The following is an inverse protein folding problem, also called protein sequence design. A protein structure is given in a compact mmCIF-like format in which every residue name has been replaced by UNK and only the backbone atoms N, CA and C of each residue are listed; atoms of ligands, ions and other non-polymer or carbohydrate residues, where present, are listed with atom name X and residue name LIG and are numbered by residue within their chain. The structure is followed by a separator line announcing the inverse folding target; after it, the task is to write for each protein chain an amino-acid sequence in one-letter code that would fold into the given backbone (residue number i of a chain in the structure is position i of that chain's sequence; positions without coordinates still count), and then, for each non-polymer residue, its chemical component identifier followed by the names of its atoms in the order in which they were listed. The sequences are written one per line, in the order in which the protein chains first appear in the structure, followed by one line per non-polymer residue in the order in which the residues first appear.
data_IF_127741104580
#
_entry.id   IF_127741104580
#
_cell.length_a   1.000
_cell.length_b   1.000
_cell.length_c   1.000
_cell.angle_alpha   90.00
_cell.angle_beta   90.00
_cell.angle_gamma   90.00
#
_symmetry.space_group_name_H-M   'P 1'
#
loop_
_entity.id
_entity.type
_entity.pdbx_description
1 polymer ?
#
# COMPACT_ATOMS: atom_id res chain seq x y z
N UNK A 1 9.66 4.43 12.22
CA UNK A 1 8.40 3.99 12.13
C UNK A 1 8.58 3.16 10.94
N UNK A 2 8.25 1.91 11.10
CA UNK A 2 8.31 0.49 9.98
C UNK A 2 6.79 0.37 9.67
N UNK A 3 6.79 0.29 8.51
CA UNK A 3 5.63 0.62 7.75
C UNK A 3 5.59 -1.07 6.18
N UNK A 4 4.80 -1.63 6.45
CA UNK A 4 4.59 -3.00 5.32
C UNK A 4 3.23 -2.47 4.68
N UNK A 5 3.90 -2.93 3.77
CA UNK A 5 2.72 -1.99 2.29
C UNK A 5 2.43 -3.90 1.58
N UNK A 6 1.27 -3.95 1.15
CA UNK A 6 0.53 -4.98 0.20
C UNK A 6 -0.41 -4.59 -0.49
N UNK A 7 -0.59 -5.29 -1.69
CA UNK A 7 -1.58 -4.66 -2.92
C UNK A 7 -1.95 -6.49 -3.46
N UNK A 8 -3.24 -6.30 -3.82
CA UNK A 8 -3.63 -7.21 -4.88
C UNK A 8 -3.18 -8.70 -4.18
N UNK A 9 -3.68 -9.14 -2.98
CA UNK A 9 -3.87 -10.35 -2.49
C UNK A 9 -4.54 -10.98 -2.87
N UNK A 10 -5.57 -10.75 -3.42
CA UNK A 10 -6.67 -12.22 -4.27
C UNK A 10 -6.59 -13.44 -3.40
N UNK A 11 -6.60 -13.60 -1.95
CA UNK A 11 -7.01 -14.48 -1.15
C UNK A 11 -5.81 -15.21 -0.69
N UNK A 12 -4.63 -14.43 -0.81
CA UNK A 12 -3.16 -15.05 -0.09
C UNK A 12 -3.26 -14.57 0.65
N UNK A 13 -3.31 -14.76 2.05
CA UNK A 13 -3.42 -13.67 3.46
C UNK A 13 -2.02 -14.63 3.81
N UNK A 14 -1.65 -15.59 3.68
CA UNK A 14 -0.52 -16.79 4.33
C UNK A 14 0.99 -15.96 3.98
N UNK A 15 1.66 -15.54 3.05
CA UNK A 15 2.76 -14.89 2.91
C UNK A 15 2.47 -13.54 3.65
N UNK A 16 1.67 -12.58 3.46
CA UNK A 16 1.31 -11.74 4.34
C UNK A 16 1.50 -11.80 5.76
N UNK A 17 0.93 -12.58 5.92
CA UNK A 17 1.17 -12.99 7.48
C UNK A 17 2.21 -13.33 7.67
N UNK A 18 3.04 -14.28 7.37
CA UNK A 18 4.87 -15.04 7.37
C UNK A 18 5.59 -13.65 7.42
N UNK A 19 5.02 -12.74 6.50
CA UNK A 19 6.25 -11.71 6.04
C UNK A 19 6.09 -10.81 7.44
N UNK A 20 4.68 -10.37 8.51
CA UNK A 20 4.96 -9.98 9.41
C UNK A 20 4.96 -10.50 10.59
N UNK A 21 4.94 -11.64 10.44
CA UNK A 21 5.69 -12.42 11.56
C UNK A 21 7.43 -12.64 11.32
N UNK A 22 7.98 -12.34 10.73
CA UNK A 22 9.59 -12.25 10.31
C UNK A 22 9.92 -11.05 10.39
N UNK A 23 9.30 -10.33 10.42
CA UNK A 23 9.55 -8.75 10.81
C UNK A 23 10.25 -8.49 12.12
N UNK A 24 11.21 -7.99 12.84
CA UNK A 24 11.45 -7.61 13.99
C UNK A 24 9.85 -6.73 14.59
N UNK A 25 10.03 -5.33 13.73
CA UNK A 25 9.12 -4.17 13.87
C UNK A 25 8.60 -4.09 13.05
N UNK A 26 7.49 -3.80 13.39
CA UNK A 26 6.22 -3.49 12.12
C UNK A 26 5.26 -2.40 13.38
N UNK A 27 5.50 -1.02 12.92
CA UNK A 27 4.43 -0.21 13.35
C UNK A 27 2.85 0.41 12.72
N UNK A 28 2.93 -0.21 11.70
CA UNK A 28 1.93 -0.43 10.62
C UNK A 28 1.67 -0.76 9.42
N UNK A 29 0.79 -1.26 9.02
CA UNK A 29 0.25 -1.86 7.67
C UNK A 29 -0.52 -1.59 6.20
N UNK A 30 -0.29 -1.21 5.19
CA UNK A 30 -0.55 -0.36 4.53
C UNK A 30 -1.36 -1.88 3.06
N UNK A 31 -2.77 -1.73 3.34
CA UNK A 31 -3.19 -2.79 1.78
C UNK A 31 -3.99 -1.88 1.41
N UNK A 32 -3.79 -2.03 -0.25
CA UNK A 32 -3.41 -0.94 -1.01
C UNK A 32 -4.34 -1.57 -2.15
N UNK A 33 -5.91 -2.49 -1.77
CA UNK A 33 -6.69 -2.75 -2.77
C UNK A 33 -6.22 -4.20 -3.08
N UNK A 34 -7.81 -5.07 -3.42
CA UNK A 34 -7.91 -6.55 -4.22
C UNK A 34 -7.83 -7.22 -3.26
N UNK A 35 -9.12 -7.53 -2.66
CA UNK A 35 -9.54 -8.11 -1.54
C UNK A 35 -9.48 -7.96 -0.20
N UNK A 36 -9.99 -6.74 0.34
CA UNK A 36 -10.92 -6.38 1.33
C UNK A 36 -10.73 -7.32 2.43
N UNK A 37 -11.21 -8.43 2.16
CA UNK A 37 -11.62 -9.48 3.14
C UNK A 37 -9.99 -10.19 3.81
N UNK A 38 -8.85 -10.18 2.79
CA UNK A 38 -7.87 -10.35 3.21
C UNK A 38 -7.11 -9.32 4.32
N UNK A 39 -7.48 -8.09 4.01
CA UNK A 39 -6.80 -7.12 5.07
C UNK A 39 -7.59 -7.35 5.91
N UNK A 40 -9.30 -7.73 6.47
CA UNK A 40 -9.69 -7.54 7.47
C UNK A 40 -9.04 -8.62 8.48
N UNK A 41 -9.09 -9.98 7.82
CA UNK A 41 -8.04 -10.99 8.36
C UNK A 41 -6.65 -11.14 8.75
N UNK A 42 -6.15 -10.02 7.57
CA UNK A 42 -4.61 -9.74 8.64
C UNK A 42 -4.92 -8.86 9.90
N UNK A 43 -5.56 -7.95 9.88
CA UNK A 43 -6.56 -6.82 10.75
C UNK A 43 -6.68 -7.97 12.34
N UNK A 44 -7.24 -9.00 12.28
CA UNK A 44 -8.04 -10.13 12.95
C UNK A 44 -6.50 -10.78 13.76
N UNK A 45 -5.38 -11.00 13.12
CA UNK A 45 -4.30 -11.85 13.39
C UNK A 45 -3.28 -11.01 14.28
N UNK A 46 -3.39 -9.46 13.58
CA UNK A 46 -2.18 -8.65 14.43
C UNK A 46 -3.47 -7.31 15.12
N UNK A 47 -4.35 -7.55 16.29
CA UNK A 47 -4.92 -6.78 16.75
C UNK A 47 -4.36 -5.43 17.15
N UNK A 48 -3.32 -5.61 17.28
CA UNK A 48 -2.14 -4.72 17.84
C UNK A 48 -1.21 -3.25 16.81
N UNK A 49 -1.78 -3.88 15.89
CA UNK A 49 -0.74 -3.01 14.60
C UNK A 49 -2.04 -2.47 13.82
N UNK A 50 -2.21 -1.22 13.60
CA UNK A 50 -2.68 -0.28 12.55
C UNK A 50 -2.43 -0.79 11.29
N UNK A 51 -3.94 -1.29 10.99
CA UNK A 51 -3.98 -1.28 9.30
C UNK A 51 -4.67 -0.12 8.57
N UNK A 52 -4.19 0.20 7.49
CA UNK A 52 -4.74 1.49 6.78
C UNK A 52 -4.95 0.73 4.72
N UNK A 53 -6.24 0.14 5.04
CA UNK A 53 -7.21 -0.11 3.82
C UNK A 53 -7.83 -0.04 3.17
N UNK A 54 -7.65 0.34 1.56
CA UNK A 54 -8.78 0.50 0.47
C UNK A 54 -9.06 -0.83 0.04
N UNK A 55 -10.48 -0.44 -0.68
CA UNK A 55 -11.63 -1.70 -1.99
C UNK A 55 -10.46 -1.48 -2.85
N UNK A 56 -10.25 -2.45 -3.82
CA UNK A 56 -10.21 -2.84 -4.59
C UNK A 56 -11.43 -2.61 -5.82
N UNK A 57 -10.81 -2.93 -7.26
CA UNK A 57 -12.05 -3.35 -8.30
C UNK A 57 -12.68 -4.20 -8.14
N UNK A 58 -11.96 -5.53 -7.51
CA UNK A 58 -12.46 -6.72 -6.95
C UNK A 58 -13.61 -6.65 -6.19
N UNK A 59 -13.27 -5.90 -5.46
CA UNK A 59 -14.41 -5.50 -4.20
C UNK A 59 -15.55 -5.01 -4.61
N UNK A 60 -16.04 -5.19 -5.19
CA UNK A 60 -17.58 -4.89 -5.61
C UNK A 60 -18.88 -4.25 -4.70
N UNK A 61 -18.82 -5.13 -3.74
CA UNK A 61 -19.74 -4.75 -2.69
C UNK A 61 -19.28 -3.79 -1.27
N UNK A 62 -18.03 -3.39 -2.00
CA UNK A 62 -17.77 -2.61 -0.38
C UNK A 62 -18.01 -1.20 -0.54
N UNK A 63 -18.28 -1.02 0.71
CA UNK A 63 -18.61 0.29 1.09
C UNK A 63 -17.86 1.83 1.40
N UNK A 64 -16.74 0.90 1.60
CA UNK A 64 -15.22 1.80 2.14
C UNK A 64 -14.73 2.54 0.66
N UNK A 65 -14.47 3.92 1.56
CA UNK A 65 -13.30 4.55 0.61
C UNK A 65 -12.74 4.53 -0.48
N UNK A 66 -12.66 4.50 -1.74
CA UNK A 66 -11.63 4.04 -2.63
C UNK A 66 -9.84 4.62 -2.55
N UNK A 67 -9.90 6.34 -1.58
CA UNK A 67 -8.73 6.84 -1.22
C UNK A 67 -9.09 7.09 -0.18
N UNK A 68 -7.86 6.82 0.81
CA UNK A 68 -7.79 6.73 2.22
C UNK A 68 -6.40 7.78 2.81
N UNK A 69 -6.97 8.84 3.22
CA UNK A 69 -5.80 10.03 3.43
C UNK A 69 -5.90 10.21 4.74
N UNK A 70 -4.35 9.79 5.42
CA UNK A 70 -3.90 9.98 7.03
C UNK A 70 -2.33 10.35 7.25
N UNK A 71 -2.15 10.71 8.14
CA UNK A 71 -0.83 10.73 8.57
C UNK A 71 0.26 10.11 9.70
N UNK A 72 1.01 9.32 9.32
CA UNK A 72 1.88 8.93 10.19
C UNK A 72 3.24 9.46 10.38
N UNK A 73 3.67 10.02 11.86
CA UNK A 73 4.84 10.61 12.42
C UNK A 73 5.01 12.01 11.49
N UNK A 74 4.09 12.31 10.91
CA UNK A 74 4.38 13.79 10.46
C UNK A 74 4.50 13.60 8.73
N UNK A 75 3.95 12.65 8.12
CA UNK A 75 4.17 12.75 6.84
C UNK A 75 2.31 12.26 6.48
N UNK A 76 2.14 12.66 5.26
CA UNK A 76 0.99 13.11 4.74
C UNK A 76 0.83 11.78 3.79
N UNK A 77 -0.37 10.74 3.77
CA UNK A 77 0.12 9.71 2.68
C UNK A 77 -1.21 9.53 2.53
N UNK A 78 -1.03 8.91 1.30
CA UNK A 78 -2.18 8.84 0.20
C UNK A 78 -2.55 7.12 0.28
N UNK A 79 -3.60 6.63 0.16
CA UNK A 79 -3.82 4.98 -0.30
C UNK A 79 -4.56 4.73 -1.25
N UNK A 80 -4.70 4.40 -2.18
CA UNK A 80 -5.88 4.00 -3.48
C UNK A 80 -5.38 2.93 -3.99
N UNK A 81 -6.28 2.03 -4.57
CA UNK A 81 -6.06 1.02 -5.42
C UNK A 81 -5.51 1.48 -6.95
N UNK A 82 -5.87 2.44 -7.11
CA UNK A 82 -5.31 3.23 -8.27
C UNK A 82 -6.09 2.77 -9.46
N UNK A 83 -7.21 1.44 -9.37
CA UNK A 83 -8.20 1.87 -11.02
C UNK A 83 -8.88 3.22 -11.02
N UNK A 84 -9.80 4.04 -10.32
CA UNK A 84 -9.59 5.29 -10.45
C UNK A 84 -8.99 6.52 -11.01
N UNK A 85 -7.78 6.08 -10.87
CA UNK A 85 -6.78 6.74 -11.74
C UNK A 85 -5.98 6.24 -12.61
N UNK A 86 -6.65 5.22 -13.39
CA UNK A 86 -6.77 4.63 -14.52
C UNK A 86 -4.29 4.15 -14.90
N UNK A 87 -4.34 3.96 -13.18
CA UNK A 87 -2.79 3.38 -13.95
C UNK A 87 -2.30 2.10 -14.49
N UNK A 88 -3.07 1.66 -15.21
CA UNK A 88 -3.09 0.49 -16.40
C UNK A 88 -2.58 1.50 -17.48
N UNK A 89 -2.96 2.66 -17.58
CA UNK A 89 -2.99 3.60 -18.81
C UNK A 89 -1.94 4.51 -18.50
N UNK A 90 -1.36 4.83 -17.23
CA UNK A 90 -0.08 5.16 -17.11
C UNK A 90 -0.26 6.40 -15.45
N UNK A 91 0.79 6.73 -15.10
CA UNK A 91 0.72 7.30 -14.23
C UNK A 91 0.28 8.58 -13.85
N UNK A 92 0.06 9.46 -14.93
CA UNK A 92 -0.20 10.65 -14.81
C UNK A 92 -1.11 11.17 -13.88
N UNK A 93 -2.17 10.84 -13.83
CA UNK A 93 -3.69 11.00 -12.57
C UNK A 93 -3.20 11.04 -11.13
N UNK A 94 -2.62 9.95 -11.10
CA UNK A 94 -1.91 9.60 -9.72
C UNK A 94 -0.82 10.25 -9.20
N UNK A 95 0.06 11.08 -9.85
CA UNK A 95 1.03 11.87 -9.88
C UNK A 95 0.63 13.34 -9.89
N UNK A 96 -0.41 13.37 -10.71
CA UNK A 96 -0.78 15.33 -10.62
C UNK A 96 -1.31 14.92 -8.98
N UNK A 97 -2.37 14.17 -9.04
CA UNK A 97 -3.28 14.12 -7.58
C UNK A 97 -1.91 13.82 -6.10
N UNK A 98 -0.78 13.08 -6.17
CA UNK A 98 0.24 13.47 -5.63
C UNK A 98 0.35 14.69 -4.99
N UNK A 99 0.91 15.26 -6.37
CA UNK A 99 1.56 16.93 -6.51
C UNK A 99 1.02 17.80 -5.83
N UNK A 100 -1.07 18.21 -6.24
CA UNK A 100 -1.66 18.58 -5.73
C UNK A 100 -2.18 18.61 -4.74
N UNK A 101 -2.22 17.52 -3.85
CA UNK A 101 -2.67 17.04 -2.95
C UNK A 101 -1.27 17.47 -1.61
N UNK A 102 -0.10 17.62 -1.67
CA UNK A 102 0.40 17.63 -1.47
C UNK A 102 1.06 16.32 -0.32
N UNK A 103 1.41 15.29 -1.27
CA UNK A 103 1.68 14.22 -0.45
C UNK A 103 2.94 13.60 -0.53
N UNK A 104 3.47 13.08 0.74
CA UNK A 104 4.78 12.78 1.19
C UNK A 104 5.08 11.15 0.32
N UNK A 105 4.34 10.77 0.57
CA UNK A 105 3.52 9.21 0.10
C UNK A 105 2.33 8.98 -0.15
N UNK A 106 2.65 8.42 -1.64
CA UNK A 106 0.99 7.91 -2.38
C UNK A 106 1.69 6.06 -2.33
N UNK A 107 0.35 5.70 -2.25
CA UNK A 107 0.20 4.14 -2.27
C UNK A 107 -0.14 3.64 -3.25
N UNK A 108 -0.31 2.98 -4.05
CA UNK A 108 -1.41 2.46 -4.92
C UNK A 108 -0.86 1.01 -5.51
N UNK A 109 -2.18 0.17 -6.21
CA UNK A 109 -1.72 -1.14 -6.63
C UNK A 109 -2.13 -1.24 -7.79
N UNK A 110 -3.33 -2.51 -8.53
CA UNK A 110 -3.77 -2.36 -9.50
C UNK A 110 -3.19 -3.31 -10.80
N UNK A 111 -1.87 -2.15 -11.05
CA UNK A 111 -1.34 -2.77 -12.29
C UNK A 111 0.16 -4.60 -11.69
N UNK A 112 -0.40 -4.75 -10.52
CA UNK A 112 0.78 -6.09 -10.15
C UNK A 112 1.77 -6.12 -10.15
N UNK A 113 2.57 -4.18 -10.59
CA UNK A 113 3.90 -4.30 -11.05
C UNK A 113 4.82 -3.55 -10.23
N UNK A 114 5.52 -3.93 -9.36
CA UNK A 114 6.45 -3.09 -8.26
C UNK A 114 6.93 -2.03 -8.81
N UNK A 115 6.37 -0.47 -8.35
CA UNK A 115 7.29 0.41 -8.90
C UNK A 115 7.57 1.50 -7.63
N UNK A 116 8.92 2.35 -7.65
CA UNK A 116 9.08 3.36 -7.18
C UNK A 116 9.42 4.30 -8.08
N UNK A 117 8.01 6.01 -7.54
CA UNK A 117 8.74 6.84 -8.78
C UNK A 117 8.54 8.08 -7.26
N UNK A 118 9.68 9.21 -8.29
CA UNK A 118 9.55 10.27 -7.29
C UNK A 118 8.83 11.48 -7.99
N UNK A 119 7.89 12.34 -7.12
CA UNK A 119 7.92 13.63 -7.89
C UNK A 119 8.02 14.81 -6.89
N UNK A 120 9.13 15.88 -7.16
CA UNK A 120 8.81 16.82 -6.08
C UNK A 120 9.42 15.86 -4.67
N UNK A 121 8.31 16.10 -3.58
CA UNK A 121 8.90 15.54 -2.28
C UNK A 121 8.71 14.51 -2.37
N UNK A 122 7.06 14.05 -3.42
CA UNK A 122 6.03 12.53 -3.53
C UNK A 122 7.00 11.47 -3.85
N UNK A 123 6.72 10.45 -3.03
CA UNK A 123 7.14 9.14 -3.31
C UNK A 123 6.07 8.32 -4.04
N UNK A 124 5.59 7.86 -4.57
CA UNK A 124 4.28 7.44 -5.64
C UNK A 124 5.29 5.83 -5.42
N UNK A 125 4.77 4.59 -4.95
CA UNK A 125 4.71 3.40 -4.79
C UNK A 125 3.45 2.78 -5.30
N UNK A 126 3.66 1.18 -5.77
CA UNK A 126 3.23 -0.07 -5.92
C UNK A 126 3.71 -1.19 -5.54
N UNK A 127 3.44 -1.36 -4.38
CA UNK A 127 4.26 -2.91 -3.92
C UNK A 127 4.53 -3.80 -4.52
N UNK A 128 3.66 -4.03 -5.87
CA UNK A 128 3.35 -4.89 -6.56
C UNK A 128 2.19 -5.96 -6.43
N UNK A 129 2.30 -7.66 -6.48
CA UNK A 129 1.25 -8.44 -6.11
C UNK A 129 1.72 -9.53 -5.17
N UNK A 130 1.54 -9.38 -3.79
CA UNK A 130 1.72 -10.96 -2.86
C UNK A 130 1.52 -12.36 -3.66
N UNK A 131 0.88 -12.05 -4.81
CA UNK A 131 0.11 -13.54 -5.53
C UNK A 131 0.63 -13.09 -6.58
N UNK A 132 0.74 -15.31 -7.20
CA UNK A 132 1.50 -15.43 -8.18
C UNK A 132 3.07 -16.06 -8.35
N UNK A 133 3.71 -15.59 -9.39
CA UNK A 133 4.84 -16.30 -9.44
C UNK A 133 5.87 -15.30 -8.87
N UNK A 134 5.88 -14.09 -9.13
CA UNK A 134 6.69 -12.57 -8.70
C UNK A 134 6.02 -12.35 -7.35
N UNK A 135 6.09 -12.42 -6.38
CA UNK A 135 5.61 -11.84 -4.93
C UNK A 135 6.34 -10.70 -5.05
N UNK A 136 5.63 -9.78 -4.28
CA UNK A 136 6.33 -8.77 -3.81
C UNK A 136 5.40 -7.87 -3.41
N UNK A 137 6.35 -6.60 -2.10
CA UNK A 137 5.56 -6.36 -1.00
C UNK A 137 6.43 -4.85 -0.95
N UNK A 138 5.77 -3.42 -0.32
CA UNK A 138 7.18 -3.27 -0.26
C UNK A 138 7.29 -2.50 1.30
N UNK A 139 8.34 -2.15 1.97
CA UNK A 139 8.87 -1.63 3.00
C UNK A 139 9.05 0.44 3.08
N UNK A 140 8.25 0.70 4.05
CA UNK A 140 8.33 2.33 3.93
C UNK A 140 9.41 2.52 5.40
N UNK A 141 10.07 3.18 5.59
CA UNK A 141 10.54 3.54 6.54
C UNK A 141 10.40 5.25 6.86
N UNK A 142 10.27 5.64 8.40
CA UNK A 142 9.92 6.80 8.35
C UNK A 142 10.61 7.08 9.80
N UNK A 143 12.32 8.18 9.40
CA UNK A 143 13.20 7.95 9.97
C UNK A 143 14.13 9.81 9.98
N UNK A 144 13.58 10.81 11.13
CA UNK A 144 14.33 11.71 11.12
C UNK A 144 13.77 12.43 9.89
N UNK A 145 12.08 12.58 9.87
CA UNK A 145 11.30 13.67 9.06
C UNK A 145 11.61 13.41 7.67
N UNK A 146 12.58 11.85 7.31
CA UNK A 146 12.73 11.73 5.95
C UNK A 146 11.95 10.10 5.47
N UNK A 147 11.27 10.04 4.09
CA UNK A 147 10.70 8.42 4.23
C UNK A 147 11.80 8.10 2.94
N UNK A 148 11.91 6.54 3.55
CA UNK A 148 12.74 5.19 2.67
C UNK A 148 11.59 4.44 2.43
N UNK A 149 11.58 4.01 1.11
CA UNK A 149 11.18 2.76 0.28
C UNK A 149 12.04 1.81 -0.28
N UNK A 150 11.88 0.63 0.00
CA UNK A 150 11.90 -0.17 -0.87
C UNK A 150 11.12 -1.66 -1.51
N UNK A 151 11.07 -1.73 -2.32
CA UNK A 151 10.63 -3.22 -2.60
C UNK A 151 11.17 -5.14 -2.42
N UNK A 152 10.75 -5.66 -1.75
CA UNK A 152 11.02 -7.04 -1.25
C UNK A 152 10.50 -8.05 -2.62
N UNK A 153 10.97 -8.97 -2.81
CA UNK A 153 10.77 -9.60 -2.97
C UNK A 153 10.26 -10.84 -2.49
N UNK A 154 9.37 -11.93 -2.61
CA UNK A 154 8.85 -13.20 -1.27
C UNK A 154 8.85 -14.49 -2.37
#
# INVERSE_FOLDING_TARGET
MNILIFSDTHGNTVDPIEIIRKEDTVNAIIHAGDCEADAALIRETFPNIPIYSVPGNCDILSSSPTDRIFELSGKKILVTHGHTYRVKSGLSLITAKAVDGDFDLVVFGHTHISTIEYYGKSIIVNPGSIKGYRKSYAKAQIKNNDIKVSIEEW
#
